data_IF_037657012880
#
_entry.id   IF_037657012880
#
_cell.length_a   1.000
_cell.length_b   1.000
_cell.length_c   1.000
_cell.angle_alpha   90.00
_cell.angle_beta   90.00
_cell.angle_gamma   90.00
#
_symmetry.space_group_name_H-M   'P 1'
#
loop_
_entity.id
_entity.type
_entity.pdbx_description
1 polymer ?
#
# COMPACT_ATOMS: atom_id res chain seq x y z
N UNK A 1 -6.69 -23.18 20.04
CA UNK A 1 -7.24 -23.10 18.54
C UNK A 1 -8.41 -22.07 19.14
N UNK A 2 -7.59 -20.43 18.58
CA UNK A 2 -8.47 -19.29 18.35
C UNK A 2 -10.04 -19.21 17.80
N UNK A 3 -10.57 -18.20 18.39
CA UNK A 3 -11.93 -18.19 17.40
C UNK A 3 -11.28 -16.82 16.12
N UNK A 4 -10.30 -16.16 15.91
CA UNK A 4 -10.12 -15.09 15.01
C UNK A 4 -8.16 -15.00 15.25
N UNK A 5 -7.84 -15.25 13.91
CA UNK A 5 -6.32 -14.77 13.60
C UNK A 5 -6.26 -13.66 12.98
N UNK A 6 -5.96 -12.76 12.85
CA UNK A 6 -6.05 -11.25 12.53
C UNK A 6 -4.32 -11.06 12.05
N UNK A 7 -3.97 -11.17 10.26
CA UNK A 7 -2.39 -11.51 9.62
C UNK A 7 -2.45 -10.26 9.22
N UNK A 8 -1.74 -9.12 9.68
CA UNK A 8 -1.12 -7.75 9.31
C UNK A 8 -1.56 -6.68 10.80
N UNK A 9 -0.53 -6.07 11.16
CA UNK A 9 -0.04 -5.22 11.89
C UNK A 9 -0.22 -3.67 11.77
N UNK A 10 -1.00 -3.03 10.85
CA UNK A 10 -1.35 -2.24 10.22
C UNK A 10 -2.17 -2.01 10.39
N UNK A 11 -3.17 -0.37 10.05
CA UNK A 11 -4.19 0.78 10.40
C UNK A 11 -5.42 -0.54 10.60
N UNK A 12 -5.41 -1.42 9.64
CA UNK A 12 -6.87 -2.45 9.09
C UNK A 12 -6.70 -3.25 9.99
N UNK A 13 -5.34 -4.31 10.57
CA UNK A 13 -5.62 -5.09 11.45
C UNK A 13 -5.86 -4.67 12.60
N UNK A 14 -4.85 -3.47 13.34
CA UNK A 14 -5.29 -2.77 14.29
C UNK A 14 -6.57 -2.12 14.80
N UNK A 15 -7.55 -1.95 13.91
CA UNK A 15 -8.86 -1.93 13.72
C UNK A 15 -9.56 -3.20 14.04
N UNK A 16 -8.99 -3.96 13.31
CA UNK A 16 -9.99 -5.32 13.75
C UNK A 16 -9.74 -5.99 15.12
N UNK A 17 -8.47 -5.23 15.42
CA UNK A 17 -8.16 -5.94 16.70
C UNK A 17 -8.80 -5.05 18.03
N UNK A 18 -8.89 -4.24 17.93
CA UNK A 18 -10.01 -2.96 19.05
C UNK A 18 -10.91 -3.41 18.70
N UNK A 19 -11.56 -4.24 17.75
CA UNK A 19 -13.13 -4.65 17.60
C UNK A 19 -13.23 -5.93 18.34
N UNK A 20 -12.25 -7.15 17.94
CA UNK A 20 -12.27 -8.41 18.54
C UNK A 20 -12.03 -8.55 19.69
N UNK A 21 -11.27 -7.45 20.64
CA UNK A 21 -10.73 -7.06 22.38
C UNK A 21 -12.10 -6.94 23.03
N UNK A 22 -12.95 -5.78 22.38
CA UNK A 22 -14.49 -4.98 22.92
C UNK A 22 -15.10 -6.34 23.19
N UNK A 23 -15.16 -6.79 21.79
CA UNK A 23 -16.35 -7.98 21.99
C UNK A 23 -15.18 -9.52 22.17
N UNK A 24 -14.04 -9.50 23.90
CA UNK A 24 -14.03 -10.79 23.71
C UNK A 24 -13.55 -12.16 23.38
N UNK A 25 -13.15 -11.68 22.19
CA UNK A 25 -12.77 -13.23 21.67
C UNK A 25 -11.88 -13.59 22.05
N UNK A 26 -11.34 -14.97 21.48
CA UNK A 26 -10.57 -15.57 22.01
C UNK A 26 -9.31 -15.43 20.30
N UNK A 27 -8.44 -14.67 20.19
CA UNK A 27 -7.69 -13.69 19.12
C UNK A 27 -6.53 -13.53 19.57
N UNK A 28 -5.92 -13.53 18.15
CA UNK A 28 -4.20 -13.24 18.19
C UNK A 28 -4.18 -12.23 16.92
N UNK A 29 -3.49 -11.23 16.87
CA UNK A 29 -2.79 -10.59 15.79
C UNK A 29 -1.60 -11.24 15.30
N UNK A 30 -0.75 -11.22 14.95
CA UNK A 30 0.29 -11.87 14.21
C UNK A 30 0.97 -10.67 12.67
N UNK A 31 2.40 -10.34 12.94
CA UNK A 31 2.34 -9.41 11.78
C UNK A 31 3.76 -9.44 12.04
N UNK A 32 4.72 -9.40 10.65
CA UNK A 32 5.85 -9.00 10.69
C UNK A 32 6.41 -7.81 10.97
N UNK A 33 5.60 -6.56 11.06
CA UNK A 33 5.82 -5.56 12.06
C UNK A 33 4.58 -4.79 12.32
N UNK A 34 4.96 -3.83 13.29
CA UNK A 34 3.54 -3.14 13.91
C UNK A 34 3.90 -2.27 12.91
N UNK A 35 2.86 -1.29 12.07
CA UNK A 35 2.88 -0.35 10.91
C UNK A 35 2.97 -0.06 9.95
N UNK A 36 3.46 -1.04 9.21
CA UNK A 36 3.52 -1.67 7.71
C UNK A 36 3.90 -0.31 7.16
N UNK A 37 3.23 -0.23 6.06
CA UNK A 37 3.11 1.20 5.09
C UNK A 37 3.32 2.37 5.66
N UNK A 38 2.03 2.40 6.70
CA UNK A 38 1.40 3.75 7.98
C UNK A 38 3.22 4.23 8.45
N UNK A 39 4.10 3.13 8.58
CA UNK A 39 5.14 3.54 9.58
C UNK A 39 6.30 3.46 8.71
N UNK A 40 6.42 4.09 7.40
CA UNK A 40 7.26 4.38 6.16
C UNK A 40 6.40 5.32 5.84
N UNK A 41 5.49 5.55 6.37
CA UNK A 41 4.67 7.45 5.74
C UNK A 41 5.34 8.29 5.97
N UNK A 42 5.75 9.51 5.43
CA UNK A 42 6.22 10.93 6.17
C UNK A 42 4.99 11.80 6.70
N UNK A 43 5.22 12.96 6.73
CA UNK A 43 3.80 13.67 6.99
C UNK A 43 2.51 13.14 6.78
N UNK A 44 1.33 13.15 7.47
CA UNK A 44 0.25 12.64 7.09
C UNK A 44 -0.98 13.62 8.01
N UNK A 45 -1.31 14.88 6.54
CA UNK A 45 -2.78 15.65 6.88
C UNK A 45 -3.86 15.21 6.63
N UNK A 46 -4.66 14.18 6.08
CA UNK A 46 -5.53 13.78 5.38
C UNK A 46 -6.29 12.57 6.58
N UNK A 47 -5.53 12.38 7.68
CA UNK A 47 -6.69 11.46 8.69
C UNK A 47 -7.42 12.12 9.70
N UNK A 48 -8.70 11.92 9.29
CA UNK A 48 -9.64 12.19 10.47
C UNK A 48 -9.68 12.51 11.49
N UNK A 49 -9.79 13.81 12.29
CA UNK A 49 -9.68 14.10 13.84
C UNK A 49 -8.53 13.95 14.40
N UNK A 50 -6.93 13.77 13.44
CA UNK A 50 -5.64 14.38 13.86
C UNK A 50 -5.25 15.04 12.62
N UNK A 51 -5.23 16.45 13.25
CA UNK A 51 -4.92 17.61 12.05
C UNK A 51 -3.38 17.25 11.23
N UNK A 52 -2.61 16.73 12.31
CA UNK A 52 -0.69 16.95 11.34
C UNK A 52 -0.56 15.70 12.74
N UNK A 53 0.08 14.12 12.19
CA UNK A 53 0.89 13.44 12.52
C UNK A 53 1.86 12.86 11.43
N UNK A 54 2.67 12.10 11.84
CA UNK A 54 3.57 11.28 10.71
C UNK A 54 3.36 10.17 11.16
N UNK A 55 4.45 8.78 10.00
CA UNK A 55 3.88 7.56 10.29
C UNK A 55 4.48 6.85 11.42
N UNK A 56 5.56 7.47 11.87
CA UNK A 56 6.03 6.84 13.56
C UNK A 56 5.25 7.53 14.60
N UNK A 57 4.62 8.77 14.64
CA UNK A 57 3.72 8.61 16.00
C UNK A 57 2.17 7.84 15.48
N UNK A 58 2.21 8.14 14.30
CA UNK A 58 0.55 6.83 14.24
C UNK A 58 1.04 5.68 14.92
N UNK A 59 2.07 5.14 14.48
CA UNK A 59 2.46 4.09 14.73
C UNK A 59 2.53 3.66 15.90
N UNK A 60 3.35 4.65 16.88
CA UNK A 60 2.75 4.38 18.37
C UNK A 60 1.72 5.04 18.79
N UNK A 61 0.64 5.14 18.04
CA UNK A 61 -0.53 5.09 18.56
C UNK A 61 -0.96 4.09 18.60
N UNK A 62 -0.78 3.24 17.49
CA UNK A 62 -0.83 1.57 17.31
C UNK A 62 -0.36 1.06 18.69
N UNK A 63 0.45 0.65 18.94
CA UNK A 63 1.61 0.27 20.60
C UNK A 63 0.66 0.41 21.42
N UNK A 64 0.34 2.16 21.49
CA UNK A 64 -0.72 2.10 22.71
C UNK A 64 -1.73 2.00 23.10
N UNK A 65 -2.36 1.45 21.83
CA UNK A 65 -3.70 0.78 21.87
C UNK A 65 -3.87 -0.67 22.17
N UNK A 66 -2.48 -1.39 21.80
CA UNK A 66 -2.26 -2.84 22.31
C UNK A 66 -1.73 -2.81 23.34
N UNK A 67 -1.49 -1.68 24.29
CA UNK A 67 -0.80 -1.77 25.65
C UNK A 67 -2.32 -1.55 26.46
N UNK A 68 -3.19 -0.79 25.99
CA UNK A 68 -4.28 0.07 26.38
C UNK A 68 -5.07 -0.72 26.22
N UNK A 69 -5.09 -1.81 25.31
CA UNK A 69 -6.00 -3.01 25.80
C UNK A 69 -5.74 -4.56 25.99
N UNK A 70 -4.39 -4.97 26.59
CA UNK A 70 -3.78 -5.71 26.33
C UNK A 70 -4.10 -6.73 25.56
N UNK A 71 -4.04 -6.07 24.31
CA UNK A 71 -4.57 -7.31 22.87
C UNK A 71 -3.10 -8.42 22.52
N UNK A 72 -3.60 -9.34 22.21
CA UNK A 72 -2.60 -10.26 21.90
C UNK A 72 -1.98 -9.94 20.89
N UNK A 73 -0.45 -9.73 20.82
CA UNK A 73 -0.09 -9.47 19.06
C UNK A 73 1.42 -9.97 19.30
N UNK A 74 1.64 -10.92 17.94
CA UNK A 74 2.96 -11.20 18.06
C UNK A 74 3.71 -10.48 16.65
N UNK A 75 4.54 -9.97 17.09
CA UNK A 75 5.52 -9.22 16.31
C UNK A 75 6.88 -10.14 15.40
N UNK A 76 7.31 -9.42 14.58
CA UNK A 76 8.79 -10.37 13.77
C UNK A 76 8.09 -11.93 13.17
N UNK A 77 6.76 -11.89 12.98
CA UNK A 77 6.00 -13.19 12.43
C UNK A 77 5.72 -12.73 10.84
N UNK A 78 6.19 -13.89 10.08
CA UNK A 78 5.64 -13.72 8.41
C UNK A 78 4.57 -15.09 8.02
N UNK A 79 3.71 -14.94 7.85
CA UNK A 79 2.61 -16.07 7.15
C UNK A 79 3.41 -16.54 6.03
N UNK A 80 3.66 -17.79 6.01
CA UNK A 80 4.47 -18.41 4.87
C UNK A 80 2.69 -19.62 3.80
N UNK A 81 1.64 -19.60 4.50
CA UNK A 81 0.70 -20.53 4.13
C UNK A 81 -0.43 -20.42 5.28
N UNK A 82 -1.77 -20.68 4.30
CA UNK A 82 -2.62 -21.11 5.06
C UNK A 82 -3.80 -22.01 4.45
N UNK A 83 -3.94 -22.85 5.05
CA UNK A 83 -4.95 -24.40 4.62
C UNK A 83 -6.17 -24.40 5.65
N UNK A 84 -6.82 -25.43 4.97
CA UNK A 84 -7.84 -26.07 5.76
C UNK A 84 -8.04 -27.18 6.25
N UNK A 85 -7.91 -27.44 7.98
CA UNK A 85 -8.01 -28.96 7.86
C UNK A 85 -8.90 -29.65 9.30
N UNK A 86 -9.60 -30.48 8.96
CA UNK A 86 -10.67 -30.52 10.35
C UNK A 86 -11.58 -29.39 10.38
N UNK A 87 -12.02 -28.80 9.85
CA UNK A 87 -13.14 -27.68 9.80
C UNK A 87 -12.36 -26.36 10.14
N UNK A 88 -11.37 -25.88 10.50
CA UNK A 88 -10.32 -25.25 11.28
C UNK A 88 -9.16 -24.55 10.01
N UNK A 89 -9.26 -23.21 10.00
CA UNK A 89 -7.72 -22.89 9.19
C UNK A 89 -6.64 -23.29 9.84
N UNK A 90 -5.42 -22.98 9.41
CA UNK A 90 -4.21 -23.73 9.84
C UNK A 90 -3.16 -22.74 9.11
N UNK A 91 -2.87 -21.94 9.68
CA UNK A 91 -1.77 -20.90 9.61
C UNK A 91 -0.37 -21.00 10.14
N UNK A 92 0.28 -21.17 9.12
CA UNK A 92 1.44 -21.70 8.91
C UNK A 92 2.67 -20.50 8.80
N UNK A 93 3.56 -19.67 9.85
CA UNK A 93 4.15 -19.20 9.77
C UNK A 93 5.80 -18.95 10.30
N UNK A 94 6.81 -17.65 9.81
CA UNK A 94 8.05 -18.37 10.47
C UNK A 94 7.99 -16.82 11.38
N UNK A 95 9.20 -17.28 12.36
CA UNK A 95 9.15 -15.73 13.14
C UNK A 95 10.52 -15.34 13.21
N UNK A 96 11.22 -13.76 13.43
CA UNK A 96 12.14 -13.96 12.45
C UNK A 96 13.56 -14.52 12.95
N UNK A 97 13.74 -15.45 13.57
CA UNK A 97 14.87 -16.87 13.34
C UNK A 97 14.77 -17.85 12.50
N UNK A 98 13.15 -17.66 11.74
CA UNK A 98 13.10 -18.69 11.15
C UNK A 98 12.81 -19.92 11.17
N UNK A 99 12.40 -19.85 12.48
CA UNK A 99 11.22 -20.70 13.40
C UNK A 99 10.05 -20.91 13.39
N UNK A 100 9.67 -22.50 12.73
CA UNK A 100 8.16 -22.01 12.04
C UNK A 100 7.37 -22.08 13.23
N UNK A 101 5.71 -21.77 13.33
CA UNK A 101 5.13 -21.36 14.22
C UNK A 101 3.52 -22.20 13.03
N UNK A 102 2.88 -22.42 14.45
CA UNK A 102 1.37 -22.86 13.86
C UNK A 102 0.22 -22.30 14.42
N UNK A 103 -0.58 -22.06 13.95
CA UNK A 103 -1.72 -21.22 14.13
C UNK A 103 -3.22 -22.30 13.60
N UNK A 104 -4.36 -22.35 14.67
CA UNK A 104 -5.13 -22.62 14.12
C UNK A 104 -6.57 -21.80 13.98
N UNK A 105 -7.63 -21.63 14.04
CA UNK A 105 -7.98 -20.61 13.74
C UNK A 105 -9.81 -21.08 13.46
N UNK A 106 -10.87 -20.64 13.65
CA UNK A 106 -12.21 -20.81 13.26
C UNK A 106 -12.14 -20.26 11.63
N UNK A 107 -11.95 -18.38 12.24
CA UNK A 107 -12.24 -17.36 11.36
C UNK A 107 -10.46 -16.70 10.93
N UNK A 108 -10.32 -16.36 9.39
CA UNK A 108 -8.85 -15.25 9.78
C UNK A 108 -9.26 -13.73 9.41
N UNK A 109 -8.61 -13.07 9.46
CA UNK A 109 -8.76 -11.63 8.53
C UNK A 109 -7.38 -11.49 8.13
N UNK A 110 -7.18 -11.12 6.89
CA UNK A 110 -6.25 -11.03 6.26
C UNK A 110 -5.92 -9.40 5.83
N UNK A 111 -5.03 -8.92 6.87
CA UNK A 111 -4.69 -7.25 6.77
C UNK A 111 -3.39 -7.03 6.14
N UNK A 112 -2.57 -7.75 5.37
CA UNK A 112 -1.14 -7.52 4.91
C UNK A 112 -0.90 -6.48 4.33
N UNK A 113 -1.91 -5.76 3.75
CA UNK A 113 -1.61 -4.24 2.91
C UNK A 113 -0.98 -4.74 1.29
N UNK A 114 -0.50 -3.88 0.86
CA UNK A 114 0.24 -3.91 -0.27
C UNK A 114 1.54 -3.15 0.09
N UNK A 115 2.77 -3.16 -0.75
CA UNK A 115 3.91 -2.30 -1.27
C UNK A 115 4.09 -2.05 -2.88
N UNK A 116 4.71 -0.61 -2.82
CA UNK A 116 4.69 0.07 -3.52
C UNK A 116 5.98 -0.78 -4.61
N UNK A 117 6.35 -1.05 -5.75
CA UNK A 117 7.12 -1.90 -6.74
C UNK A 117 8.25 -0.63 -6.66
N UNK A 118 9.33 -0.87 -6.62
CA UNK A 118 10.96 -0.12 -6.58
C UNK A 118 11.08 -0.02 -8.10
N UNK A 119 11.38 0.79 -8.38
CA UNK A 119 12.38 1.41 -9.83
C UNK A 119 13.65 -0.10 -9.23
N UNK A 120 14.30 -0.02 -8.43
CA UNK A 120 15.65 -0.72 -8.34
C UNK A 120 16.77 -0.04 -8.75
N UNK A 121 16.46 1.52 -8.62
CA UNK A 121 17.65 2.69 -9.24
C UNK A 121 18.14 3.03 -8.18
N UNK A 122 19.91 3.35 -8.09
CA UNK A 122 20.73 4.08 -7.21
C UNK A 122 19.81 5.47 -7.05
N UNK A 123 20.23 5.72 -5.93
CA UNK A 123 19.28 6.53 -5.15
C UNK A 123 18.00 6.33 -4.97
N UNK A 124 16.98 5.76 -5.41
CA UNK A 124 15.69 5.57 -5.19
C UNK A 124 15.19 5.36 -3.52
N UNK A 125 15.75 4.33 -2.85
CA UNK A 125 16.25 4.26 -1.34
C UNK A 125 16.74 5.06 -1.01
N UNK A 126 17.87 5.84 -1.14
CA UNK A 126 18.75 6.52 -0.18
C UNK A 126 17.67 8.18 0.06
N UNK A 127 16.90 8.39 -1.48
CA UNK A 127 16.04 9.51 -0.96
C UNK A 127 14.79 9.73 -0.96
N UNK A 128 14.21 8.03 -0.84
CA UNK A 128 12.93 7.56 -0.18
C UNK A 128 12.99 8.88 1.39
N UNK A 129 11.28 9.57 0.87
CA UNK A 129 10.82 10.58 1.95
C UNK A 129 12.16 11.46 1.68
N UNK A 130 13.12 11.54 1.13
CA UNK A 130 13.64 12.68 1.01
C UNK A 130 13.61 13.64 -0.47
N UNK A 131 12.83 13.24 -0.80
CA UNK A 131 12.39 13.81 -2.71
C UNK A 131 11.36 12.54 -3.39
N UNK A 132 11.69 11.42 -3.09
CA UNK A 132 11.11 10.37 -3.36
C UNK A 132 10.01 9.99 -2.76
N UNK A 133 9.07 9.81 -3.20
CA UNK A 133 7.55 9.17 -2.69
C UNK A 133 6.82 8.17 -3.75
N UNK A 134 6.40 7.22 -3.31
CA UNK A 134 4.91 6.80 -4.09
C UNK A 134 3.41 7.12 -3.67
N UNK A 135 3.05 7.96 -2.87
CA UNK A 135 1.87 8.44 -2.32
C UNK A 135 2.26 10.41 -2.89
N UNK A 136 1.80 10.58 -4.14
CA UNK A 136 1.60 11.76 -4.81
C UNK A 136 0.57 12.49 -3.48
N UNK A 137 -0.58 12.05 -3.19
CA UNK A 137 -2.12 12.29 -2.34
C UNK A 137 -1.01 12.77 -0.57
N UNK A 138 -0.52 11.86 -0.29
CA UNK A 138 0.19 12.09 0.82
C UNK A 138 1.43 13.33 0.85
N UNK A 139 1.88 13.48 -0.34
CA UNK A 139 3.57 14.18 0.03
C UNK A 139 3.56 14.99 -1.14
N UNK A 140 2.57 14.87 -2.00
CA UNK A 140 2.16 15.65 -3.19
C UNK A 140 2.61 17.69 -2.90
N UNK A 141 1.68 17.84 -1.65
CA UNK A 141 1.61 19.06 -1.21
C UNK A 141 2.97 19.84 -0.73
N UNK A 142 3.76 19.06 -0.36
CA UNK A 142 5.47 19.20 -0.51
C UNK A 142 6.64 19.83 -1.34
N UNK A 143 5.95 19.71 -2.26
CA UNK A 143 6.73 19.91 -3.79
C UNK A 143 5.60 21.19 -3.86
N UNK A 144 5.05 21.97 -3.54
CA UNK A 144 4.40 23.25 -4.09
C UNK A 144 5.22 24.62 -4.62
N UNK A 145 5.45 24.53 -5.79
CA UNK A 145 6.08 25.81 -6.74
C UNK A 145 7.66 25.21 -7.01
N UNK A 146 7.73 23.89 -6.92
CA UNK A 146 9.19 23.01 -7.26
C UNK A 146 8.73 22.44 -8.45
N UNK A 147 10.31 21.99 -9.12
CA UNK A 147 10.08 20.79 -10.26
C UNK A 147 9.92 19.60 -9.42
N UNK A 148 8.87 18.61 -10.50
CA UNK A 148 8.88 17.17 -9.92
C UNK A 148 8.45 16.44 -11.03
N UNK A 149 9.19 15.28 -10.94
CA UNK A 149 9.54 14.16 -12.21
C UNK A 149 7.98 13.46 -11.62
N UNK A 150 7.19 12.51 -12.51
CA UNK A 150 6.56 11.28 -12.37
C UNK A 150 6.57 10.08 -12.76
N UNK A 151 7.18 9.04 -12.43
CA UNK A 151 8.19 7.96 -13.32
C UNK A 151 6.69 7.06 -13.38
N UNK A 152 5.93 6.41 -14.34
CA UNK A 152 4.57 5.58 -14.82
C UNK A 152 4.74 5.63 -15.73
N UNK A 153 3.56 4.99 -16.23
CA UNK A 153 2.76 4.54 -17.55
C UNK A 153 1.48 4.20 -17.34
N UNK A 154 0.68 4.09 -16.69
CA UNK A 154 -0.24 3.90 -15.94
C UNK A 154 -1.28 5.09 -15.76
N UNK A 155 -2.80 4.77 -14.93
CA UNK A 155 -3.49 5.35 -14.32
C UNK A 155 -3.09 6.52 -13.52
N UNK A 156 -2.36 5.55 -12.60
CA UNK A 156 -1.76 6.43 -11.42
C UNK A 156 -0.87 7.01 -11.90
N UNK A 157 0.44 6.75 -12.75
CA UNK A 157 1.30 8.36 -12.96
C UNK A 157 0.43 8.68 -13.89
N UNK A 158 -0.69 9.06 -14.09
CA UNK A 158 -1.43 9.97 -14.75
C UNK A 158 -2.18 10.95 -13.95
N UNK A 159 -2.76 10.33 -12.97
CA UNK A 159 -3.69 10.96 -11.88
C UNK A 159 -2.49 11.92 -11.04
N UNK A 160 -0.93 10.99 -10.18
CA UNK A 160 -0.29 11.98 -9.69
C UNK A 160 0.34 12.98 -10.82
N UNK A 161 0.64 13.02 -11.86
CA UNK A 161 0.95 13.99 -13.04
C UNK A 161 -0.15 14.83 -12.79
N UNK A 162 -1.50 14.99 -12.75
CA UNK A 162 -2.43 15.66 -13.13
C UNK A 162 -2.68 16.39 -11.72
N UNK A 163 -2.74 16.33 -10.58
CA UNK A 163 -2.38 16.54 -9.00
C UNK A 163 -1.20 17.53 -9.25
N UNK A 164 -0.25 16.26 -9.38
CA UNK A 164 1.14 17.91 -9.49
C UNK A 164 1.05 19.29 -10.51
N UNK A 165 0.31 18.60 -11.55
CA UNK A 165 0.46 19.77 -12.72
C UNK A 165 0.10 20.80 -11.40
N UNK A 166 -1.39 20.51 -10.73
CA UNK A 166 -1.80 22.11 -9.96
C UNK A 166 -1.17 22.45 -8.48
N UNK A 167 0.02 21.52 -8.38
CA UNK A 167 0.81 21.96 -7.15
C UNK A 167 1.67 22.94 -7.67
N UNK A 168 3.02 22.01 -8.45
CA UNK A 168 3.91 22.39 -8.83
C UNK A 168 4.46 22.97 -9.97
N UNK A 169 5.94 23.73 -10.14
CA UNK A 169 6.18 24.75 -11.07
C UNK A 169 5.91 24.11 -12.22
N UNK A 170 7.06 22.83 -12.90
CA UNK A 170 6.74 22.11 -13.44
C UNK A 170 6.59 20.39 -13.25
N UNK A 171 5.99 19.56 -13.91
CA UNK A 171 5.88 18.42 -14.06
C UNK A 171 6.73 17.69 -15.37
N UNK A 172 7.77 17.00 -15.04
CA UNK A 172 7.98 15.58 -16.10
C UNK A 172 7.40 14.57 -15.90
N UNK A 173 6.68 13.55 -17.03
CA UNK A 173 6.64 12.28 -16.35
C UNK A 173 7.55 11.08 -17.32
N UNK A 174 7.74 10.66 -16.58
CA UNK A 174 8.91 9.41 -17.43
C UNK A 174 7.94 7.90 -17.29
N UNK A 175 7.75 7.59 -18.85
CA UNK A 175 7.46 6.64 -19.14
C UNK A 175 8.21 5.62 -20.20
N UNK A 176 8.33 4.99 -19.53
CA UNK A 176 9.22 3.40 -20.07
C UNK A 176 8.90 2.68 -21.31
N UNK A 177 7.80 3.42 -21.64
CA UNK A 177 6.19 2.94 -22.44
C UNK A 177 6.76 3.59 -23.79
N UNK A 178 6.44 3.29 -25.37
CA UNK A 178 6.21 4.29 -25.94
C UNK A 178 5.32 5.03 -26.53
N UNK A 179 5.03 6.32 -26.83
CA UNK A 179 3.74 6.94 -27.19
C UNK A 179 3.01 5.96 -28.16
N UNK A 180 1.27 5.54 -27.77
CA UNK A 180 1.03 4.77 -28.69
C UNK A 180 0.02 6.19 -29.14
N UNK A 181 0.06 5.52 -30.89
CA UNK A 181 -1.03 5.67 -31.57
C UNK A 181 -2.46 6.30 -31.13
N UNK A 182 -2.42 7.55 -31.40
CA UNK A 182 -3.78 7.87 -30.76
C UNK A 182 -4.11 8.77 -29.35
N UNK A 183 -3.55 8.07 -28.32
CA UNK A 183 -3.52 8.24 -27.10
C UNK A 183 -2.34 8.56 -26.26
N UNK A 184 -1.11 9.00 -26.58
CA UNK A 184 -0.03 9.10 -25.90
C UNK A 184 0.41 8.27 -25.46
N UNK A 185 -0.77 7.49 -23.98
CA UNK A 185 0.02 6.41 -23.39
C UNK A 185 -0.34 4.74 -23.44
N UNK A 186 -0.17 4.44 -23.40
CA UNK A 186 -0.46 2.87 -23.83
C UNK A 186 -1.26 1.79 -22.66
N UNK A 187 -1.55 2.52 -21.77
CA UNK A 187 -2.39 1.71 -20.36
C UNK A 187 -2.74 2.94 -19.98
N UNK A 188 -3.17 3.99 -20.24
CA UNK A 188 -3.80 5.24 -19.50
C UNK A 188 -5.13 5.35 -20.21
N UNK A 189 -6.15 6.12 -19.54
CA UNK A 189 -7.44 6.08 -19.49
C UNK A 189 -7.81 7.77 -20.34
N UNK A 190 -8.71 7.56 -21.57
CA UNK A 190 -8.03 8.74 -22.36
C UNK A 190 -8.32 9.77 -22.19
N UNK A 191 -9.31 10.07 -20.99
CA UNK A 191 -9.43 11.61 -20.11
C UNK A 191 -8.75 12.05 -19.33
N UNK A 192 -7.62 10.71 -18.59
CA UNK A 192 -6.76 11.17 -17.61
C UNK A 192 -5.60 11.35 -18.93
N UNK A 193 -5.01 10.87 -19.89
CA UNK A 193 -4.03 11.43 -21.16
C UNK A 193 -4.52 12.51 -21.58
N UNK A 194 -5.50 13.21 -22.31
CA UNK A 194 -6.13 14.12 -22.47
C UNK A 194 -5.57 15.51 -21.52
N UNK A 195 -6.24 14.98 -20.31
CA UNK A 195 -5.74 16.24 -19.08
C UNK A 195 -4.49 16.35 -18.60
N UNK A 196 -3.60 15.46 -18.77
CA UNK A 196 -2.14 15.10 -18.38
C UNK A 196 -1.46 15.84 -20.08
N UNK A 197 -1.74 15.63 -21.44
CA UNK A 197 -1.25 16.38 -22.42
C UNK A 197 -1.40 17.86 -22.64
N UNK A 198 -3.02 17.81 -22.03
CA UNK A 198 -3.15 19.97 -22.30
C UNK A 198 -2.85 20.59 -20.54
N UNK A 199 -2.02 19.86 -20.00
CA UNK A 199 -1.41 20.63 -18.86
C UNK A 199 -0.41 21.20 -19.40
N UNK A 200 -0.10 22.79 -19.16
CA UNK A 200 0.98 23.61 -19.93
C UNK A 200 2.34 23.43 -18.91
N UNK A 201 2.03 23.07 -17.96
CA UNK A 201 3.02 22.72 -17.23
C UNK A 201 3.82 21.18 -17.08
N UNK A 202 3.15 20.10 -18.01
CA UNK A 202 3.17 19.02 -18.00
C UNK A 202 4.18 18.43 -18.88
N UNK A 203 5.38 17.90 -19.06
CA UNK A 203 6.02 17.66 -20.42
C UNK A 203 6.06 15.96 -19.95
N UNK A 204 5.93 14.98 -21.03
CA UNK A 204 5.89 13.91 -21.26
C UNK A 204 7.41 13.60 -22.33
N UNK A 205 8.41 12.37 -21.25
CA UNK A 205 9.12 11.80 -22.23
C UNK A 205 8.77 10.03 -22.50
N UNK A 206 8.54 9.68 -23.54
CA UNK A 206 8.40 8.44 -23.98
C UNK A 206 9.71 7.52 -24.32
N UNK A 207 9.52 6.53 -23.73
CA UNK A 207 10.50 5.29 -23.91
C UNK A 207 11.92 5.95 -23.23
N UNK A 208 11.49 6.52 -22.14
CA UNK A 208 12.68 7.04 -20.99
C UNK A 208 12.82 6.14 -19.54
N UNK A 209 13.44 5.24 -19.98
CA UNK A 209 13.91 4.22 -18.83
C UNK A 209 14.57 4.94 -17.92
N UNK A 210 14.55 5.19 -16.72
CA UNK A 210 15.14 5.66 -15.21
C UNK A 210 16.36 5.18 -14.60
N UNK A 211 17.11 5.55 -14.93
CA UNK A 211 18.67 5.15 -14.33
C UNK A 211 19.23 5.42 -13.03
N UNK A 212 18.92 6.24 -12.38
CA UNK A 212 19.22 6.93 -11.23
C UNK A 212 18.60 8.34 -10.66
N UNK A 213 18.26 8.20 -9.17
CA UNK A 213 17.56 9.70 -8.81
C UNK A 213 19.19 10.08 -7.66
N UNK A 214 19.17 11.10 -8.42
CA UNK A 214 20.71 11.87 -8.15
C UNK A 214 19.79 13.16 -6.83
N UNK A 215 21.19 13.23 -6.06
CA UNK A 215 21.02 14.28 -4.70
C UNK A 215 22.12 14.24 -3.72
N UNK A 216 21.88 15.10 -2.63
CA UNK A 216 23.13 15.24 -1.49
C UNK A 216 22.20 14.79 -0.54
N UNK A 217 21.38 15.70 0.24
CA UNK A 217 20.69 15.66 1.18
C UNK A 217 19.16 15.21 1.01
N UNK A 218 18.85 15.74 0.21
CA UNK A 218 17.57 15.64 -1.01
C UNK A 218 17.63 15.07 -2.53
N UNK A 219 16.68 14.74 -3.09
CA UNK A 219 16.50 14.88 -4.58
C UNK A 219 16.70 15.96 -5.34
N UNK A 220 18.05 15.91 -6.03
CA UNK A 220 18.31 17.42 -7.20
C UNK A 220 18.12 16.86 -8.90
N UNK A 221 17.68 15.49 -8.70
CA UNK A 221 17.77 15.04 -10.12
C UNK A 221 17.66 13.89 -10.50
N UNK A 222 17.06 13.50 -11.86
CA UNK A 222 16.83 11.94 -12.23
C UNK A 222 17.19 11.82 -13.59
N UNK A 223 18.05 10.30 -14.23
CA UNK A 223 19.26 10.37 -15.41
C UNK A 223 18.24 9.24 -15.49
N UNK A 224 17.62 9.19 -16.99
CA UNK A 224 17.26 8.16 -17.71
C UNK A 224 17.96 7.97 -19.26
N UNK A 225 17.89 7.18 -19.33
CA UNK A 225 17.86 7.01 -20.92
C UNK A 225 16.67 7.06 -21.99
N UNK A 226 17.02 7.97 -22.82
CA UNK A 226 15.98 7.71 -23.83
C UNK A 226 15.87 6.80 -25.13
N UNK A 227 14.95 6.74 -26.08
CA UNK A 227 14.52 6.01 -26.73
C UNK A 227 15.74 5.23 -27.54
N UNK A 228 16.98 6.60 -27.97
CA UNK A 228 17.95 6.34 -28.70
C UNK A 228 19.13 5.71 -27.83
N UNK A 229 18.89 5.06 -26.75
CA UNK A 229 20.03 4.96 -25.56
C UNK A 229 20.38 5.89 -25.19
N UNK A 230 20.61 7.33 -25.37
CA UNK A 230 21.59 8.00 -24.95
C UNK A 230 21.22 8.58 -23.39
N UNK A 231 21.93 8.82 -22.39
CA UNK A 231 22.04 9.29 -21.48
C UNK A 231 21.71 11.06 -21.14
N UNK A 232 20.67 11.07 -20.51
CA UNK A 232 20.22 12.54 -20.03
C UNK A 232 19.51 12.99 -18.82
N UNK A 233 19.70 13.77 -18.22
CA UNK A 233 19.41 14.00 -16.71
C UNK A 233 18.56 15.51 -16.95
N UNK A 234 17.46 15.00 -16.29
CA UNK A 234 16.79 16.16 -15.61
C UNK A 234 16.87 16.66 -14.25
N UNK A 235 16.78 18.50 -14.15
CA UNK A 235 16.81 19.12 -12.47
C UNK A 235 15.27 18.64 -12.39
N UNK A 236 15.24 17.88 -10.64
CA UNK A 236 14.20 18.00 -10.13
C UNK A 236 14.12 18.00 -8.69
N UNK A 237 13.34 18.36 -8.08
CA UNK A 237 13.18 18.66 -6.54
C UNK A 237 12.13 17.05 -5.67
N UNK A 238 11.89 17.08 -6.54
CA UNK A 238 10.81 15.57 -6.22
C UNK A 238 10.34 14.37 -7.12
N UNK A 239 10.38 13.49 -6.88
CA UNK A 239 10.00 12.00 -7.60
C UNK A 239 8.76 11.17 -7.13
N UNK A 240 8.05 10.91 -8.08
CA UNK A 240 6.44 10.45 -7.41
C UNK A 240 6.62 9.22 -8.39
N UNK A 241 7.40 7.64 -7.70
CA UNK A 241 7.44 6.69 -8.38
C UNK A 241 5.79 5.89 -8.63
N UNK A 242 5.06 5.25 -9.67
CA UNK A 242 3.89 5.16 -10.06
C UNK A 242 3.90 4.13 -11.08
N UNK A 243 4.89 2.80 -10.08
CA UNK A 243 5.10 1.78 -11.72
C UNK A 243 4.18 0.26 -11.26
N UNK A 244 3.22 0.53 -10.21
CA UNK A 244 2.50 -0.29 -9.42
C UNK A 244 2.57 -0.69 -8.30
N UNK A 245 2.07 -1.66 -8.00
CA UNK A 245 1.80 -2.42 -6.34
C UNK A 245 2.00 -3.96 -6.73
N UNK A 246 2.11 -4.08 -5.15
CA UNK A 246 2.06 -5.32 -4.63
C UNK A 246 1.45 -6.04 -4.11
N UNK A 247 0.59 -6.67 -4.16
CA UNK A 247 -0.38 -7.54 -2.75
C UNK A 247 0.60 -8.33 -2.04
N UNK A 248 0.07 -8.08 -0.75
CA UNK A 248 0.76 -8.82 0.29
C UNK A 248 0.06 -10.18 0.12
N UNK A 249 -0.60 -10.89 -0.88
CA UNK A 249 -1.42 -11.89 -0.69
C UNK A 249 -0.73 -13.35 -1.07
N UNK A 250 0.32 -13.67 -1.76
CA UNK A 250 1.09 -14.98 -2.05
C UNK A 250 0.98 -15.99 -1.21
N UNK A 251 0.53 -16.04 0.17
CA UNK A 251 0.87 -17.11 1.03
C UNK A 251 -0.85 -17.52 0.80
N UNK A 252 -1.62 -17.11 0.88
CA UNK A 252 -2.98 -17.47 0.10
C UNK A 252 -3.47 -18.03 -0.44
N UNK A 253 -4.32 -19.00 -1.56
CA UNK A 253 -4.39 -19.52 -2.77
C UNK A 253 -5.81 -19.55 -2.60
N UNK A 254 -6.66 -20.16 -1.85
CA UNK A 254 -8.14 -20.28 -1.63
C UNK A 254 -9.12 -19.19 -1.89
N UNK A 255 -8.57 -18.20 -2.01
CA UNK A 255 -9.48 -16.81 -2.29
C UNK A 255 -9.28 -15.99 -3.55
N UNK A 256 -10.10 -15.83 -3.95
CA UNK A 256 -10.52 -15.41 -5.57
C UNK A 256 -9.60 -14.07 -5.35
N UNK A 257 -8.73 -13.71 -6.67
CA UNK A 257 -7.62 -12.49 -6.65
C UNK A 257 -7.78 -11.95 -7.88
N UNK A 258 -7.88 -10.73 -7.95
CA UNK A 258 -7.54 -9.81 -9.79
C UNK A 258 -6.33 -10.16 -10.12
N UNK A 259 -6.40 -9.70 -11.69
CA UNK A 259 -5.43 -9.59 -12.33
C UNK A 259 -3.70 -8.67 -11.57
N UNK A 260 -4.19 -8.08 -10.58
CA UNK A 260 -3.31 -7.65 -9.51
C UNK A 260 -2.66 -8.34 -8.83
N UNK A 261 -3.12 -9.03 -8.50
CA UNK A 261 -2.69 -10.50 -7.11
C UNK A 261 -3.77 -9.76 -6.06
N UNK A 262 -4.61 -8.71 -5.96
CA UNK A 262 -5.38 -7.88 -5.12
C UNK A 262 -6.42 -8.94 -4.28
N UNK A 263 -6.56 -9.47 -3.33
CA UNK A 263 -8.17 -10.32 -2.69
C UNK A 263 -9.84 -9.71 -3.15
N UNK A 264 -9.95 -10.38 -3.73
CA UNK A 264 -11.32 -10.24 -3.83
C UNK A 264 -12.56 -10.19 -3.15
N UNK A 265 -13.07 -8.93 -2.40
CA UNK A 265 -13.74 -8.96 -1.28
C UNK A 265 -15.53 -8.41 -1.52
N UNK A 266 -16.18 -8.45 -0.84
CA UNK A 266 -17.44 -8.56 -1.03
C UNK A 266 -17.95 -7.00 0.12
N UNK A 267 -18.91 -6.19 0.05
CA UNK A 267 -19.12 -4.98 1.63
C UNK A 267 -18.83 -5.66 2.34
N UNK A 268 -19.31 -6.69 3.04
CA UNK A 268 -19.06 -7.21 4.13
C UNK A 268 -17.76 -7.65 4.41
N UNK A 269 -16.96 -7.36 3.33
CA UNK A 269 -15.16 -7.90 3.18
C UNK A 269 -15.20 -9.34 3.73
N UNK A 270 -15.90 -10.65 3.17
CA UNK A 270 -15.68 -11.68 2.88
C UNK A 270 -15.34 -11.65 1.95
N UNK A 271 -14.11 -12.85 1.81
CA UNK A 271 -13.76 -13.60 0.71
C UNK A 271 -14.24 -14.77 0.30
N UNK A 272 -13.87 -15.34 -0.72
CA UNK A 272 -14.48 -16.69 -1.67
C UNK A 272 -14.33 -17.59 -0.84
N UNK A 273 -13.72 -17.78 -0.17
CA UNK A 273 -13.00 -19.03 0.92
C UNK A 273 -13.92 -18.52 2.59
N UNK A 274 -14.69 -19.58 2.60
CA UNK A 274 -15.19 -19.42 3.97
C UNK A 274 -14.77 -19.27 5.28
N UNK A 275 -14.79 -18.13 6.34
CA UNK A 275 -14.23 -17.87 7.38
C UNK A 275 -12.86 -16.95 7.20
N UNK A 276 -12.96 -16.86 5.88
CA UNK A 276 -11.70 -16.14 5.47
C UNK A 276 -12.05 -14.50 5.26
N UNK A 277 -11.79 -13.71 5.88
CA UNK A 277 -11.81 -12.14 5.62
C UNK A 277 -10.87 -10.94 5.01
N UNK A 278 -10.88 -10.05 4.21
CA UNK A 278 -10.20 -9.55 4.03
C UNK A 278 -10.10 -7.66 4.02
N UNK A 279 -9.01 -7.37 4.35
CA UNK A 279 -9.07 -5.51 4.68
C UNK A 279 -8.00 -4.91 4.47
N UNK A 280 -8.41 -3.53 4.22
CA UNK A 280 -7.60 -2.27 3.63
C UNK A 280 -6.83 -3.22 2.17
N UNK A 281 -5.72 -2.40 2.23
CA UNK A 281 -5.11 -2.34 1.05
C UNK A 281 -4.78 -3.62 -0.09
N UNK A 282 -4.82 -4.15 1.08
CA UNK A 282 -4.43 -6.19 -0.01
C UNK A 282 -6.08 -6.47 -0.83
N UNK A 283 -6.71 -5.81 -0.21
CA UNK A 283 -7.91 -6.28 -1.24
C UNK A 283 -8.04 -5.23 -2.53
N UNK A 284 -9.26 -5.46 -3.21
CA UNK A 284 -9.68 -5.26 -4.21
C UNK A 284 -10.41 -3.42 -4.34
N UNK A 285 -10.06 -2.85 -3.16
CA UNK A 285 -10.47 -1.42 -2.79
C UNK A 285 -9.82 -0.68 -3.80
N UNK A 286 -10.79 0.14 -4.67
CA UNK A 286 -9.73 1.06 -5.35
C UNK A 286 -9.02 2.19 -4.74
N UNK A 287 -9.35 3.02 -3.58
CA UNK A 287 -8.70 3.43 -2.86
C UNK A 287 -7.50 3.20 -1.80
N UNK A 288 -6.44 3.75 -1.85
CA UNK A 288 -5.69 3.01 -0.51
C UNK A 288 -5.25 3.88 0.50
N UNK A 289 -5.92 3.98 1.23
CA UNK A 289 -5.74 5.33 2.32
C UNK A 289 -6.00 4.81 3.62
N UNK A 290 -5.47 5.41 4.77
CA UNK A 290 -5.62 5.19 5.59
C UNK A 290 -6.49 5.03 6.19
N UNK A 291 -7.87 5.93 6.21
CA UNK A 291 -9.06 5.82 6.92
C UNK A 291 -9.48 5.02 6.06
N UNK A 292 -9.33 4.60 4.91
CA UNK A 292 -10.02 3.39 4.32
C UNK A 292 -9.75 1.99 4.66
N UNK A 293 -8.45 1.94 4.74
CA UNK A 293 -8.30 0.36 5.60
C UNK A 293 -8.89 0.40 6.89
N UNK A 294 -9.04 1.24 7.94
CA UNK A 294 -8.89 1.51 9.03
C UNK A 294 -10.61 1.10 8.92
N UNK A 295 -11.42 1.53 8.26
CA UNK A 295 -12.83 1.16 8.31
C UNK A 295 -13.79 -0.18 7.46
N UNK A 296 -12.44 -0.96 6.78
CA UNK A 296 -12.58 -1.90 6.59
C UNK A 296 -12.08 -3.30 7.48
N UNK A 297 -10.83 -2.63 7.95
CA UNK A 297 -10.38 -3.57 9.72
C UNK A 297 -11.82 -3.62 9.98
N UNK A 298 -12.48 -2.81 10.47
CA UNK A 298 -13.39 -3.04 11.40
C UNK A 298 -14.65 -3.87 10.63
N UNK A 299 -15.16 -3.54 9.02
CA UNK A 299 -16.18 -3.92 8.86
C UNK A 299 -15.49 -5.42 8.83
N UNK A 300 -14.25 -6.10 8.46
CA UNK A 300 -13.50 -7.51 8.48
C UNK A 300 -13.88 -8.01 9.86
N UNK A 301 -13.54 -7.49 10.76
CA UNK A 301 -14.32 -7.41 11.97
C UNK A 301 -15.20 -8.09 12.79
N UNK A 302 -16.25 -7.00 12.56
CA UNK A 302 -17.74 -7.42 12.53
C UNK A 302 -18.51 -8.46 11.52
N UNK A 303 -18.12 -8.65 10.43
CA UNK A 303 -18.34 -10.19 9.41
C UNK A 303 -18.02 -11.27 10.19
N UNK A 304 -16.37 -11.19 10.93
CA UNK A 304 -15.78 -12.48 11.59
C UNK A 304 -17.13 -13.14 12.96
N UNK A 305 -17.50 -11.58 13.24
CA UNK A 305 -18.20 -12.44 14.27
C UNK A 305 -19.18 -12.63 14.05
N UNK A 306 -19.86 -12.06 13.22
CA UNK A 306 -21.44 -12.48 12.54
C UNK A 306 -21.30 -14.13 11.84
N UNK A 307 -20.02 -14.18 11.36
CA UNK A 307 -19.67 -15.57 11.18
C UNK A 307 -19.81 -16.74 12.04
N UNK A 308 -18.67 -16.75 13.24
CA UNK A 308 -18.60 -17.08 14.21
C UNK A 308 -19.90 -17.26 14.75
N UNK A 309 -20.73 -16.74 15.17
CA UNK A 309 -21.62 -16.85 15.69
C UNK A 309 -22.91 -17.56 15.20
N UNK A 310 -22.70 -17.14 13.69
CA UNK A 310 -23.76 -18.75 12.83
C UNK A 310 -23.07 -19.96 13.17
N UNK A 311 -21.84 -20.17 13.56
CA UNK A 311 -21.10 -21.75 13.67
C UNK A 311 -21.35 -22.08 15.06
N UNK A 312 -22.27 -21.16 16.08
CA UNK A 312 -22.47 -21.96 17.50
C UNK A 312 -23.58 -22.60 17.84
#
# INVERSE_FOLDING_TARGET
>A
MYDLVIIGGSISGVAAAIYAVRRKLNFVLISKDIGGEVLLSGEIYNYPGIPATDGVKMTESFREQFKYYDMPAEEGVEVAGITQKDGAHVIVAKDGNGKEKTYKAKAIIVATGIHPRRLGVPGEKEFYLKGVTSCTVCDGPLFKGKVTATIGAGNSALESAIMMAGIASKVYVLSNKPKSEGRGFPKGDAILVDKVLAAPNVEVFYEATTQEIKGDKAVSGVVYKDKAGKTKEIAVQGVMVHIGFIPNSQFIDCVEKDKAGQIITDKLARTSCDGIFAAGDVTNIPYKQIAIAGGEGVTACLSAIDYLNKKK
#
